data_IF_622828288132
#
_entry.id   IF_622828288132
#
_cell.length_a   1.000
_cell.length_b   1.000
_cell.length_c   1.000
_cell.angle_alpha   90.00
_cell.angle_beta   90.00
_cell.angle_gamma   90.00
#
_symmetry.space_group_name_H-M   'P 1'
#
loop_
_entity.id
_entity.type
_entity.pdbx_description
1 polymer ?
#
# COMPACT_ATOMS: atom_id res chain seq x y z
N UNK A 1 62.56 29.14 -65.71
CA UNK A 1 62.46 27.98 -65.47
C UNK A 1 62.37 26.67 -63.98
N UNK A 2 63.01 27.02 -63.15
CA UNK A 2 63.29 26.43 -62.29
C UNK A 2 63.13 26.83 -60.86
N UNK A 3 62.48 28.09 -60.98
CA UNK A 3 61.82 28.83 -59.99
C UNK A 3 60.35 28.24 -59.68
N UNK A 4 59.96 27.99 -60.83
CA UNK A 4 58.42 27.79 -60.81
C UNK A 4 58.69 25.80 -60.45
N UNK A 5 59.39 25.42 -60.85
CA UNK A 5 59.94 23.74 -60.26
C UNK A 5 59.84 23.89 -58.94
N UNK A 6 60.99 24.46 -58.84
CA UNK A 6 60.91 24.49 -56.91
C UNK A 6 59.74 24.41 -56.18
N UNK A 7 58.80 25.71 -56.82
CA UNK A 7 57.45 25.75 -56.02
C UNK A 7 56.37 24.66 -56.22
N UNK A 8 56.73 24.35 -57.16
CA UNK A 8 55.68 22.97 -57.60
C UNK A 8 56.15 21.70 -56.66
N UNK A 9 57.10 21.32 -56.41
CA UNK A 9 57.92 20.50 -55.55
C UNK A 9 57.86 20.38 -54.21
N UNK A 10 57.74 21.65 -53.85
CA UNK A 10 57.36 22.51 -51.98
C UNK A 10 56.14 21.98 -52.18
N UNK A 11 55.20 22.29 -52.92
CA UNK A 11 53.60 22.22 -52.73
C UNK A 11 52.99 20.80 -52.87
N UNK A 12 53.88 20.01 -53.68
CA UNK A 12 53.85 18.26 -53.99
C UNK A 12 53.71 17.48 -52.06
N UNK A 13 55.42 18.32 -51.89
CA UNK A 13 55.71 17.66 -50.60
C UNK A 13 55.13 17.82 -49.41
N UNK A 14 54.46 19.20 -49.48
CA UNK A 14 53.59 19.98 -48.35
C UNK A 14 52.40 19.18 -48.20
N UNK A 15 51.93 19.05 -49.53
CA UNK A 15 50.28 17.98 -49.84
C UNK A 15 50.44 16.65 -49.56
N UNK A 16 51.39 16.32 -49.47
CA UNK A 16 51.53 14.55 -49.39
C UNK A 16 51.95 14.42 -47.85
N UNK A 17 53.05 15.33 -47.10
CA UNK A 17 52.57 15.16 -45.92
C UNK A 17 51.41 15.42 -44.63
N UNK A 18 50.36 16.15 -45.72
CA UNK A 18 49.18 16.57 -44.94
C UNK A 18 48.66 15.40 -45.12
N UNK A 19 48.15 14.60 -46.03
CA UNK A 19 47.84 13.49 -46.79
C UNK A 19 48.08 12.45 -45.53
N UNK A 20 49.31 12.13 -45.60
CA UNK A 20 49.40 11.27 -44.21
C UNK A 20 49.21 11.58 -43.08
N UNK A 21 49.12 12.35 -42.24
CA UNK A 21 48.77 13.31 -41.32
C UNK A 21 47.11 12.79 -41.26
N UNK A 22 46.73 13.41 -42.17
CA UNK A 22 45.07 13.12 -42.16
C UNK A 22 44.64 11.60 -42.19
N UNK A 23 45.31 10.89 -43.10
CA UNK A 23 45.15 9.24 -42.96
C UNK A 23 45.17 8.77 -41.69
N UNK A 24 46.66 9.30 -41.42
CA UNK A 24 47.14 8.58 -39.55
C UNK A 24 45.76 9.05 -38.60
N UNK A 25 45.21 10.09 -38.62
CA UNK A 25 43.68 10.70 -37.43
C UNK A 25 42.65 10.34 -38.21
N UNK A 26 42.67 9.88 -39.04
CA UNK A 26 41.49 9.06 -40.10
C UNK A 26 41.44 7.38 -38.87
N UNK A 27 42.32 6.81 -39.27
CA UNK A 27 42.75 5.55 -38.70
C UNK A 27 42.99 5.10 -37.05
N UNK A 28 43.03 6.58 -36.31
CA UNK A 28 43.14 6.53 -34.82
C UNK A 28 41.55 6.63 -34.46
N UNK A 29 41.34 7.97 -35.41
CA UNK A 29 39.30 7.79 -35.21
C UNK A 29 38.46 6.65 -35.11
N UNK A 30 38.68 5.82 -36.21
CA UNK A 30 38.47 4.54 -36.46
C UNK A 30 38.33 3.23 -35.48
N UNK A 31 40.08 3.65 -35.06
CA UNK A 31 40.32 2.92 -34.12
C UNK A 31 39.46 2.92 -32.78
N UNK A 32 39.16 4.40 -32.25
CA UNK A 32 38.27 4.43 -31.24
C UNK A 32 37.17 4.26 -31.29
N UNK A 33 36.65 4.21 -32.64
CA UNK A 33 34.96 4.03 -32.70
C UNK A 33 34.89 2.64 -32.70
N UNK A 34 36.03 1.65 -32.99
CA UNK A 34 35.77 0.65 -32.75
C UNK A 34 35.68 0.13 -31.44
N UNK A 35 36.82 0.69 -30.71
CA UNK A 35 37.26 0.22 -29.25
C UNK A 35 35.42 0.55 -28.17
N UNK A 36 34.65 1.80 -28.67
CA UNK A 36 34.01 2.37 -28.17
C UNK A 36 32.35 0.84 -28.84
N UNK A 37 32.44 0.78 -30.29
CA UNK A 37 31.41 -0.59 -30.36
C UNK A 37 32.08 -1.63 -29.51
N UNK A 38 32.80 -2.06 -29.16
CA UNK A 38 33.23 -3.81 -28.63
C UNK A 38 32.88 -3.23 -27.50
N UNK A 39 32.69 -2.70 -26.51
CA UNK A 39 32.93 -2.18 -25.40
C UNK A 39 31.33 -2.38 -25.24
N UNK A 40 30.41 -1.19 -25.58
CA UNK A 40 29.09 -1.11 -25.90
C UNK A 40 28.37 -2.39 -25.97
N UNK A 41 28.75 -3.39 -27.45
CA UNK A 41 28.04 -4.76 -27.34
C UNK A 41 28.75 -5.64 -26.42
N UNK A 42 29.83 -5.42 -25.50
CA UNK A 42 30.10 -6.66 -24.45
C UNK A 42 28.96 -5.82 -23.48
N UNK A 43 28.60 -4.45 -23.20
CA UNK A 43 27.44 -4.04 -22.04
C UNK A 43 26.54 -4.43 -22.49
N UNK A 44 26.02 -4.20 -23.64
CA UNK A 44 24.49 -4.87 -23.66
C UNK A 44 24.61 -6.75 -23.76
N UNK A 45 25.58 -6.65 -24.07
CA UNK A 45 25.75 -8.94 -23.70
C UNK A 45 25.21 -8.84 -22.07
N UNK A 46 26.28 -8.55 -20.95
CA UNK A 46 26.27 -8.69 -19.79
C UNK A 46 24.72 -8.52 -19.23
N UNK A 47 24.16 -6.51 -19.54
CA UNK A 47 22.75 -6.55 -19.56
C UNK A 47 21.82 -7.65 -19.29
N UNK A 48 22.36 -8.32 -20.95
CA UNK A 48 21.26 -9.63 -21.86
C UNK A 48 21.13 -10.77 -20.46
N UNK A 49 22.46 -11.09 -20.17
CA UNK A 49 22.82 -12.21 -19.04
C UNK A 49 22.28 -11.74 -17.91
N UNK A 50 22.44 -10.66 -17.09
CA UNK A 50 21.71 -10.45 -15.84
C UNK A 50 20.70 -10.54 -15.90
N UNK A 51 19.61 -9.85 -17.27
CA UNK A 51 18.12 -9.79 -17.30
C UNK A 51 17.87 -11.43 -17.23
N UNK A 52 18.61 -12.12 -17.93
CA UNK A 52 17.72 -13.28 -17.87
C UNK A 52 18.03 -14.10 -16.67
N UNK A 53 18.85 -13.75 -16.10
CA UNK A 53 19.07 -14.88 -14.89
C UNK A 53 18.10 -13.66 -13.65
N UNK A 54 17.70 -12.35 -13.93
CA UNK A 54 17.20 -11.75 -13.11
C UNK A 54 15.61 -12.41 -13.40
N UNK A 55 15.30 -12.67 -14.45
CA UNK A 55 14.24 -13.02 -14.90
C UNK A 55 13.84 -14.81 -14.72
N UNK A 56 14.52 -15.76 -14.54
CA UNK A 56 14.59 -16.98 -14.02
C UNK A 56 14.29 -17.24 -12.47
N UNK A 57 15.16 -16.30 -11.75
CA UNK A 57 14.98 -16.52 -10.36
C UNK A 57 13.47 -15.47 -9.98
N UNK A 58 12.73 -14.64 -10.60
CA UNK A 58 11.59 -14.13 -10.65
C UNK A 58 10.96 -15.07 -10.51
N UNK A 59 11.05 -16.21 -11.82
CA UNK A 59 10.27 -17.30 -11.99
C UNK A 59 10.06 -18.21 -10.79
N UNK A 60 11.15 -18.42 -10.40
CA UNK A 60 11.16 -19.64 -8.81
C UNK A 60 10.70 -18.82 -7.97
N UNK A 61 10.22 -17.47 -7.35
CA UNK A 61 9.91 -17.24 -6.42
C UNK A 61 8.41 -17.12 -6.61
N UNK A 62 8.11 -16.73 -7.81
CA UNK A 62 6.72 -17.35 -8.59
C UNK A 62 6.27 -18.28 -8.30
N UNK A 63 6.61 -19.18 -8.38
CA UNK A 63 6.56 -20.78 -7.90
C UNK A 63 6.74 -20.69 -6.28
N UNK A 64 7.61 -20.71 -5.61
CA UNK A 64 7.52 -20.84 -4.17
C UNK A 64 6.61 -19.97 -3.82
N UNK A 65 6.30 -18.86 -4.13
CA UNK A 65 5.30 -17.77 -3.32
C UNK A 65 3.65 -18.71 -3.77
N UNK A 66 3.39 -19.32 -5.05
CA UNK A 66 2.21 -19.80 -5.76
C UNK A 66 2.09 -21.59 -4.73
N UNK A 67 3.28 -22.20 -4.47
CA UNK A 67 3.14 -23.27 -3.45
C UNK A 67 2.82 -22.71 -2.07
N UNK A 68 3.54 -21.83 -1.51
CA UNK A 68 3.03 -21.21 -0.40
C UNK A 68 1.81 -21.08 -0.10
N UNK A 69 0.78 -20.49 -1.11
CA UNK A 69 -0.54 -19.79 -0.68
C UNK A 69 -1.19 -21.31 -1.54
N UNK A 70 -0.78 -22.30 -1.80
CA UNK A 70 -1.87 -23.61 -2.66
C UNK A 70 -1.55 -24.54 -0.31
N UNK A 71 -0.11 -24.49 -0.23
CA UNK A 71 -0.06 -25.12 1.25
C UNK A 71 -1.37 -24.15 2.48
N UNK A 72 -0.96 -22.97 2.36
CA UNK A 72 -1.63 -22.17 3.21
C UNK A 72 -3.05 -22.38 3.15
N UNK A 73 -3.65 -22.55 1.95
CA UNK A 73 -5.23 -22.56 1.78
C UNK A 73 -5.77 -23.66 2.01
N UNK A 74 -4.83 -25.08 1.81
CA UNK A 74 -4.95 -26.45 2.45
C UNK A 74 -4.90 -26.22 3.70
N UNK A 75 -4.17 -25.91 4.43
CA UNK A 75 -4.52 -25.99 5.97
C UNK A 75 -5.51 -25.31 6.59
N UNK A 76 -5.89 -23.57 6.18
CA UNK A 76 -7.08 -23.23 6.59
C UNK A 76 -8.69 -24.30 5.89
N UNK A 77 -8.68 -25.05 4.85
CA UNK A 77 -9.60 -25.93 4.74
C UNK A 77 -9.54 -27.18 6.04
N UNK A 78 -8.53 -27.56 5.94
CA UNK A 78 -8.30 -28.65 7.00
C UNK A 78 -9.16 -28.22 8.43
N UNK A 79 -8.67 -27.07 8.79
CA UNK A 79 -8.57 -25.94 10.19
C UNK A 79 -10.42 -25.84 10.16
N UNK A 80 -11.11 -25.67 8.95
CA UNK A 80 -12.33 -25.33 9.14
C UNK A 80 -13.07 -26.54 9.40
N UNK A 81 -12.67 -27.50 8.45
CA UNK A 81 -13.17 -29.27 8.28
C UNK A 81 -13.32 -29.48 10.36
N UNK A 82 -11.70 -29.10 10.71
CA UNK A 82 -12.04 -29.58 12.36
C UNK A 82 -12.70 -28.86 13.57
N UNK A 83 -12.94 -27.36 12.80
CA UNK A 83 -14.26 -26.56 13.41
C UNK A 83 -15.33 -26.96 13.41
N UNK A 84 -15.66 -27.41 11.98
CA UNK A 84 -17.12 -28.14 12.12
C UNK A 84 -17.54 -29.42 12.88
N UNK A 85 -16.33 -29.55 12.86
CA UNK A 85 -16.54 -31.48 13.68
C UNK A 85 -16.62 -30.95 15.44
N UNK A 86 -16.04 -30.21 15.72
CA UNK A 86 -15.79 -29.90 16.85
C UNK A 86 -17.09 -29.14 17.61
N UNK A 87 -17.76 -28.44 16.96
CA UNK A 87 -19.06 -27.86 16.49
C UNK A 87 -20.11 -28.92 17.06
N UNK A 88 -20.26 -29.58 16.07
CA UNK A 88 -21.29 -31.13 15.77
C UNK A 88 -21.14 -31.87 17.21
N UNK A 89 -19.57 -32.26 17.55
CA UNK A 89 -19.54 -32.68 18.95
C UNK A 89 -20.16 -31.98 19.81
N UNK A 90 -19.90 -30.77 20.13
CA UNK A 90 -20.56 -29.48 21.35
C UNK A 90 -21.93 -29.28 21.37
N UNK A 91 -22.79 -29.77 20.30
CA UNK A 91 -23.90 -30.20 19.68
C UNK A 91 -24.59 -31.03 20.51
N UNK A 92 -23.96 -32.14 19.92
CA UNK A 92 -24.33 -33.64 20.57
C UNK A 92 -24.25 -33.55 22.16
N UNK A 93 -23.72 -32.99 22.74
CA UNK A 93 -22.88 -33.48 23.70
C UNK A 93 -24.08 -32.36 24.78
N UNK A 94 -24.70 -31.51 24.19
CA UNK A 94 -25.79 -30.42 24.99
C UNK A 94 -26.91 -31.54 24.45
N UNK A 95 -27.17 -31.92 23.35
CA UNK A 95 -28.15 -32.47 23.58
C UNK A 95 -28.31 -33.88 24.53
N UNK A 96 -27.30 -34.73 24.72
CA UNK A 96 -27.20 -35.65 25.79
C UNK A 96 -27.09 -35.40 26.86
N UNK A 97 -26.77 -33.97 27.41
CA UNK A 97 -27.22 -33.22 28.83
C UNK A 97 -28.71 -33.01 29.19
N UNK A 98 -29.12 -32.47 28.31
CA UNK A 98 -30.48 -32.14 28.45
C UNK A 98 -31.32 -33.22 28.43
N UNK A 99 -31.14 -34.32 27.53
CA UNK A 99 -31.63 -35.63 27.78
C UNK A 99 -32.08 -36.11 29.28
N UNK A 100 -31.08 -36.28 30.01
CA UNK A 100 -30.79 -36.61 31.34
C UNK A 100 -31.51 -35.83 32.15
N UNK A 101 -32.71 -34.47 32.08
CA UNK A 101 -33.10 -33.85 32.82
C UNK A 101 -34.54 -33.66 32.39
N UNK A 102 -35.17 -35.14 32.56
CA UNK A 102 -36.70 -35.42 32.74
C UNK A 102 -37.00 -36.27 34.12
N UNK A 103 -37.42 -35.30 35.08
CA UNK A 103 -37.40 -35.82 36.01
C UNK A 103 -37.31 -35.45 37.33
N UNK A 104 -37.35 -34.25 37.86
CA UNK A 104 -38.24 -34.20 39.61
C UNK A 104 -38.35 -33.07 39.64
N UNK A 105 -39.96 -33.14 39.93
CA UNK A 105 -40.96 -31.83 40.39
C UNK A 105 -40.32 -30.63 40.99
N UNK A 106 -40.49 -29.44 41.01
CA UNK A 106 -41.13 -28.15 41.93
C UNK A 106 -41.12 -28.20 43.08
N UNK A 107 -40.14 -27.83 43.76
CA UNK A 107 -40.72 -28.06 45.59
C UNK A 107 -39.71 -27.07 46.51
N UNK A 108 -40.54 -25.64 46.75
CA UNK A 108 -39.82 -24.88 47.54
C UNK A 108 -39.01 -25.10 48.49
N UNK A 109 -37.80 -24.23 48.93
CA UNK A 109 -36.88 -24.62 50.04
C UNK A 109 -37.06 -23.65 51.23
N UNK A 110 -37.88 -24.00 52.36
CA UNK A 110 -38.12 -23.56 53.56
C UNK A 110 -37.14 -24.45 54.63
N UNK A 111 -36.44 -24.04 55.20
CA UNK A 111 -35.54 -23.86 56.23
C UNK A 111 -34.56 -25.10 56.84
N UNK A 112 -33.80 -24.76 58.07
CA UNK A 112 -33.23 -25.57 58.89
C UNK A 112 -31.78 -26.27 58.62
N UNK A 113 -30.91 -24.97 58.74
CA UNK A 113 -29.63 -25.48 59.94
C UNK A 113 -28.89 -26.64 60.08
N UNK A 114 -27.47 -26.60 59.76
CA UNK A 114 -26.76 -27.00 61.32
C UNK A 114 -25.13 -27.44 60.32
N UNK A 115 -24.09 -26.14 60.79
CA UNK A 115 -22.82 -26.50 60.64
C UNK A 115 -21.61 -27.71 60.22
N UNK A 116 -20.83 -27.57 59.75
CA UNK A 116 -19.17 -27.08 60.71
C UNK A 116 -18.27 -26.23 59.66
N UNK A 117 -17.91 -25.58 60.03
CA UNK A 117 -16.24 -24.88 60.01
C UNK A 117 -15.28 -25.45 60.57
N UNK A 118 -13.86 -25.30 59.59
CA UNK A 118 -12.98 -24.60 59.97
C UNK A 118 -12.09 -24.53 58.79
N UNK A 119 -12.24 -22.61 58.60
CA UNK A 119 -10.87 -21.38 58.66
C UNK A 119 -9.97 -21.80 57.81
N UNK A 120 -9.60 -21.16 56.22
CA UNK A 120 -8.87 -19.91 56.04
C UNK A 120 -7.49 -19.93 55.60
N UNK A 121 -6.55 -18.71 54.83
CA UNK A 121 -6.83 -17.52 55.13
C UNK A 121 -6.79 -16.76 53.74
N UNK A 122 -7.46 -15.02 53.62
CA UNK A 122 -7.37 -13.82 53.66
C UNK A 122 -6.51 -12.98 52.38
N UNK A 123 -6.98 -12.78 52.04
CA UNK A 123 -7.12 -10.67 52.28
C UNK A 123 -7.81 -10.03 50.98
N UNK A 124 -9.10 -9.57 51.12
CA UNK A 124 -8.91 -8.06 51.61
C UNK A 124 -8.62 -6.96 49.95
N UNK A 125 -9.81 -6.45 49.87
CA UNK A 125 -10.43 -5.59 48.91
C UNK A 125 -10.86 -4.32 49.93
N UNK A 126 -10.89 -3.10 50.07
CA UNK A 126 -11.81 -1.81 50.88
C UNK A 126 -12.32 -1.36 49.15
N UNK A 127 -13.68 -1.35 48.96
CA UNK A 127 -14.23 0.15 49.92
C UNK A 127 -14.33 1.13 48.96
N UNK A 128 -15.72 1.33 47.92
CA UNK A 128 -16.60 2.54 48.11
C UNK A 128 -16.67 3.97 47.76
N UNK A 129 -17.52 4.27 46.71
CA UNK A 129 -18.63 5.67 47.06
C UNK A 129 -18.81 5.91 45.06
N UNK A 130 -20.11 5.82 44.91
CA UNK A 130 -21.39 6.06 45.37
C UNK A 130 -21.33 7.68 44.71
N UNK A 131 -22.62 7.72 43.92
CA UNK A 131 -23.77 8.11 43.31
C UNK A 131 -24.35 8.21 42.70
N UNK A 132 -25.71 7.98 42.72
CA UNK A 132 -26.94 8.03 41.74
C UNK A 132 -27.64 9.13 41.10
N UNK A 133 -27.84 8.99 39.54
CA UNK A 133 -28.90 9.74 39.09
C UNK A 133 -29.94 9.13 37.61
N UNK A 134 -30.53 8.39 38.21
CA UNK A 134 -32.03 8.20 37.36
C UNK A 134 -31.90 9.12 36.22
N UNK A 135 -32.49 8.66 35.08
CA UNK A 135 -33.86 8.19 34.79
C UNK A 135 -34.31 7.60 33.19
N UNK A 136 -35.23 6.69 32.82
CA UNK A 136 -35.63 6.33 31.74
C UNK A 136 -35.30 5.98 30.35
N UNK A 137 -35.34 4.52 30.02
CA UNK A 137 -35.39 3.91 28.87
C UNK A 137 -36.87 3.34 28.64
N UNK A 138 -37.22 4.45 27.78
CA UNK A 138 -38.55 3.85 26.93
C UNK A 138 -38.68 2.65 26.17
N UNK A 139 -39.64 1.81 26.48
CA UNK A 139 -39.61 0.60 26.02
C UNK A 139 -40.64 0.88 24.88
N UNK A 140 -40.19 0.09 23.43
CA UNK A 140 -41.01 -0.89 21.88
C UNK A 140 -40.80 -1.52 21.41
N UNK A 141 -40.86 -2.77 21.33
CA UNK A 141 -40.51 -3.68 19.86
C UNK A 141 -41.21 -3.75 19.00
N UNK A 142 -40.23 -4.28 18.21
CA UNK A 142 -41.00 -5.27 17.01
C UNK A 142 -40.06 -6.07 16.57
N UNK A 143 -40.93 -7.36 15.77
CA UNK A 143 -40.57 -8.24 15.80
C UNK A 143 -39.45 -8.60 14.24
N UNK A 144 -38.52 -9.30 13.96
CA UNK A 144 -38.74 -10.83 13.39
C UNK A 144 -37.64 -11.00 13.17
N UNK A 145 -37.18 -12.09 13.08
CA UNK A 145 -36.25 -13.02 12.93
C UNK A 145 -35.35 -13.73 11.30
N UNK A 146 -34.13 -14.22 11.04
CA UNK A 146 -33.51 -14.05 9.76
C UNK A 146 -33.64 -15.20 8.74
N UNK A 147 -33.17 -14.36 7.51
CA UNK A 147 -33.37 -15.27 6.57
C UNK A 147 -31.60 -14.91 6.20
N UNK A 148 -30.44 -15.70 6.18
CA UNK A 148 -29.41 -15.54 6.01
C UNK A 148 -29.19 -16.05 4.45
N UNK A 149 -28.40 -15.20 3.84
CA UNK A 149 -27.77 -15.81 2.25
C UNK A 149 -26.69 -14.26 2.19
N UNK A 150 -25.08 -15.45 2.13
CA UNK A 150 -24.00 -14.96 2.01
C UNK A 150 -23.59 -13.96 1.41
N UNK A 151 -23.71 -12.33 2.22
CA UNK A 151 -23.04 -11.20 1.93
C UNK A 151 -21.67 -10.99 1.47
N UNK A 152 -21.68 -11.57 0.10
CA UNK A 152 -20.01 -10.99 -0.82
C UNK A 152 -20.40 -9.30 0.06
N UNK A 153 -18.67 -9.30 0.23
CA UNK A 153 -18.52 -7.86 0.77
C UNK A 153 -17.98 -6.44 -0.27
N UNK A 154 -19.28 -6.22 -1.10
CA UNK A 154 -19.71 -5.49 -2.27
C UNK A 154 -19.06 -4.02 -1.33
N UNK A 155 -18.01 -3.46 -1.36
CA UNK A 155 -17.76 -2.23 -0.78
C UNK A 155 -18.28 -1.50 -2.00
N UNK A 156 -20.08 -1.16 -1.93
CA UNK A 156 -20.52 -0.45 -2.44
C UNK A 156 -20.40 1.25 -2.19
N UNK A 157 -20.19 1.92 -2.59
CA UNK A 157 -20.70 3.03 -3.48
C UNK A 157 -21.80 3.77 -2.68
N UNK A 158 -21.16 4.62 -1.51
CA UNK A 158 -22.08 6.13 -1.30
C UNK A 158 -21.17 6.67 -0.26
N UNK A 159 -21.22 7.69 -0.51
CA UNK A 159 -21.04 8.97 0.55
C UNK A 159 -19.55 9.06 1.21
N UNK A 160 -18.24 10.22 0.43
CA UNK A 160 -17.91 11.31 0.96
C UNK A 160 -17.23 11.15 2.02
N UNK A 161 -16.05 11.07 2.60
CA UNK A 161 -15.06 11.05 3.01
C UNK A 161 -14.95 12.47 3.29
N UNK A 162 -15.80 13.15 4.63
CA UNK A 162 -15.66 14.18 5.37
C UNK A 162 -14.65 15.43 5.34
N UNK A 163 -15.03 16.78 4.88
CA UNK A 163 -14.95 18.00 5.78
C UNK A 163 -15.81 18.81 5.68
N UNK A 164 -16.96 19.29 6.80
CA UNK A 164 -17.75 20.13 6.62
C UNK A 164 -18.80 20.11 7.92
N UNK A 165 -17.87 20.70 9.00
CA UNK A 165 -19.36 21.54 10.17
C UNK A 165 -20.31 20.71 10.03
N UNK A 166 -20.41 19.48 10.97
CA UNK A 166 -21.99 18.88 11.38
C UNK A 166 -21.80 17.14 11.60
N UNK A 167 -21.42 17.52 13.34
CA UNK A 167 -22.06 16.53 14.18
C UNK A 167 -22.45 14.36 13.58
N UNK A 168 -21.57 14.49 12.84
CA UNK A 168 -21.41 12.76 12.73
C UNK A 168 -20.46 12.17 11.99
N UNK A 169 -18.84 13.19 11.81
CA UNK A 169 -17.72 12.37 11.66
C UNK A 169 -17.81 10.98 12.10
N UNK A 170 -17.51 9.83 10.86
CA UNK A 170 -18.06 8.37 11.44
C UNK A 170 -15.99 8.57 11.86
N UNK A 171 -15.99 7.77 13.38
CA UNK A 171 -14.78 7.61 13.96
C UNK A 171 -13.51 6.75 13.71
N UNK A 172 -14.41 5.46 12.60
CA UNK A 172 -13.20 4.76 11.63
C UNK A 172 -12.74 5.47 10.61
N UNK A 173 -13.57 6.70 9.67
CA UNK A 173 -12.91 7.07 8.52
C UNK A 173 -12.05 7.68 8.76
N UNK A 174 -12.11 8.43 10.16
CA UNK A 174 -11.02 9.86 10.32
C UNK A 174 -9.81 9.21 11.13
N UNK A 175 -10.01 7.82 11.74
CA UNK A 175 -9.09 6.60 11.84
C UNK A 175 -8.20 6.57 11.03
N UNK A 176 -8.86 5.88 9.95
CA UNK A 176 -8.19 4.96 8.37
C UNK A 176 -7.60 6.32 7.63
N UNK A 177 -8.01 7.61 7.57
CA UNK A 177 -7.50 8.93 6.95
C UNK A 177 -5.75 9.19 7.58
N UNK A 178 -6.12 8.98 9.21
CA UNK A 178 -5.04 9.81 9.98
C UNK A 178 -3.49 8.48 9.62
N UNK A 179 -3.95 6.78 9.58
CA UNK A 179 -3.05 6.04 9.31
C UNK A 179 -2.52 5.98 7.86
N UNK A 180 -3.64 6.47 6.83
CA UNK A 180 -2.86 7.15 5.45
C UNK A 180 -1.85 8.16 5.61
N UNK A 181 -2.28 9.10 6.50
CA UNK A 181 -1.42 10.08 6.44
C UNK A 181 -0.22 9.70 7.78
N UNK A 182 -0.38 8.77 7.90
CA UNK A 182 1.21 8.43 8.52
C UNK A 182 1.90 7.45 7.90
N UNK A 183 1.55 6.37 7.25
CA UNK A 183 2.05 5.64 5.73
C UNK A 183 3.24 6.40 5.00
N UNK A 184 1.94 7.18 4.17
CA UNK A 184 2.65 8.48 2.97
C UNK A 184 3.35 9.42 3.81
N UNK A 185 3.80 9.95 5.01
CA UNK A 185 4.30 10.64 5.84
C UNK A 185 3.97 12.25 5.37
N UNK A 186 2.21 12.35 4.87
CA UNK A 186 1.71 13.66 4.18
C UNK A 186 0.75 13.92 4.66
N UNK A 187 0.15 15.05 5.13
CA UNK A 187 -0.94 15.35 5.42
C UNK A 187 -1.94 15.65 4.30
N UNK A 188 -3.21 14.63 4.17
CA UNK A 188 -4.45 14.58 3.15
C UNK A 188 -5.50 15.32 3.20
N UNK A 189 -6.51 16.50 3.10
CA UNK A 189 -7.63 16.75 3.50
C UNK A 189 -8.65 16.41 1.81
N UNK A 190 -9.32 16.18 2.01
CA UNK A 190 -10.86 15.83 0.86
C UNK A 190 -11.27 17.14 1.22
N UNK A 191 -11.22 17.78 -0.07
CA UNK A 191 -11.61 18.47 -1.05
C UNK A 191 -13.09 18.85 -1.33
N UNK A 192 -14.63 18.85 -0.36
CA UNK A 192 -15.61 18.88 -0.63
C UNK A 192 -16.42 19.79 -1.47
N UNK A 193 -15.57 20.71 -1.54
CA UNK A 193 -16.18 21.59 -2.81
C UNK A 193 -16.23 21.81 -4.56
N UNK A 194 -16.17 20.56 -4.83
CA UNK A 194 -15.88 20.06 -6.01
C UNK A 194 -16.50 19.06 -6.23
N UNK A 195 -17.77 18.87 -7.36
CA UNK A 195 -18.40 17.81 -7.77
C UNK A 195 -17.66 16.85 -7.83
N UNK A 196 -16.25 16.75 -8.30
CA UNK A 196 -15.28 15.88 -8.28
C UNK A 196 -14.73 15.23 -6.95
N UNK A 197 -14.40 14.32 -7.16
CA UNK A 197 -13.51 13.99 -5.61
C UNK A 197 -12.43 14.12 -5.70
N UNK A 198 -11.86 15.13 -5.17
CA UNK A 198 -10.22 15.51 -5.07
C UNK A 198 -9.89 15.72 -3.82
N UNK A 199 -8.76 15.36 -3.87
CA UNK A 199 -8.12 15.42 -2.25
C UNK A 199 -6.62 16.29 -2.74
N UNK A 200 -6.18 17.11 -1.69
CA UNK A 200 -5.12 17.96 -0.94
C UNK A 200 -4.15 17.32 -0.41
N UNK A 201 -2.87 17.39 -0.66
CA UNK A 201 -1.68 16.61 -0.04
C UNK A 201 -0.47 17.96 -0.41
N UNK A 202 0.05 17.48 1.21
CA UNK A 202 0.79 18.41 1.83
C UNK A 202 2.18 17.80 2.36
N UNK A 203 3.11 18.14 2.33
CA UNK A 203 4.05 17.74 3.20
C UNK A 203 4.79 19.07 3.74
N UNK A 204 4.41 18.46 5.36
CA UNK A 204 4.52 20.17 5.90
C UNK A 204 6.31 20.24 6.41
N UNK A 205 7.24 19.56 6.47
CA UNK A 205 8.73 19.63 6.60
C UNK A 205 8.97 20.86 5.16
N UNK A 206 8.95 19.92 4.25
CA UNK A 206 9.31 20.73 2.73
C UNK A 206 8.37 21.60 2.30
N UNK A 207 7.21 22.19 2.58
CA UNK A 207 6.22 22.71 2.11
C UNK A 207 5.82 22.40 0.62
N UNK A 208 6.32 20.92 0.29
CA UNK A 208 5.30 20.71 -0.84
C UNK A 208 3.97 20.14 -0.97
N UNK A 209 3.15 20.44 -1.71
CA UNK A 209 1.75 20.25 -2.05
C UNK A 209 1.20 20.45 -3.42
N UNK A 210 0.35 19.50 -3.37
CA UNK A 210 -0.43 19.31 -4.66
C UNK A 210 -2.14 18.70 -4.63
N UNK A 211 -2.71 18.63 -5.70
CA UNK A 211 -3.78 18.43 -5.69
C UNK A 211 -4.09 17.11 -6.52
N UNK A 212 -4.82 15.87 -6.45
CA UNK A 212 -5.29 14.96 -7.06
C UNK A 212 -6.95 14.88 -7.08
N UNK A 213 -7.40 14.68 -8.50
CA UNK A 213 -8.41 15.09 -8.64
C UNK A 213 -8.93 13.61 -9.26
N UNK A 214 -10.05 12.96 -9.06
CA UNK A 214 -10.34 11.70 -9.77
C UNK A 214 -11.17 11.75 -10.71
N UNK A 215 -10.72 11.60 -11.85
CA UNK A 215 -11.42 11.72 -13.18
C UNK A 215 -12.02 10.82 -13.87
N UNK A 216 -13.46 10.16 -13.27
CA UNK A 216 -14.07 9.14 -13.82
C UNK A 216 -14.61 8.71 -15.10
N UNK A 217 -14.66 9.43 -16.00
CA UNK A 217 -14.39 9.11 -17.36
C UNK A 217 -13.43 8.36 -17.63
N UNK A 218 -12.29 9.05 -17.75
CA UNK A 218 -11.27 7.97 -17.97
C UNK A 218 -10.46 7.11 -16.73
N UNK A 219 -11.06 6.69 -15.60
CA UNK A 219 -10.55 6.19 -14.56
C UNK A 219 -9.45 6.25 -13.90
N UNK A 220 -8.67 8.11 -14.11
CA UNK A 220 -7.37 8.24 -14.01
C UNK A 220 -7.35 9.66 -12.86
N UNK A 221 -6.23 9.19 -12.33
CA UNK A 221 -6.22 10.39 -11.41
C UNK A 221 -5.10 11.76 -11.79
N UNK A 222 -5.67 12.71 -12.29
CA UNK A 222 -5.43 13.81 -11.95
C UNK A 222 -4.52 14.22 -11.17
N UNK A 223 -3.35 14.57 -11.45
CA UNK A 223 -2.13 15.69 -10.03
C UNK A 223 -1.98 17.21 -10.90
N UNK A 224 -2.33 17.89 -9.59
CA UNK A 224 -2.20 19.31 -10.37
C UNK A 224 -0.90 19.64 -9.02
N UNK A 225 0.14 20.32 -9.60
CA UNK A 225 1.02 21.25 -8.62
C UNK A 225 0.40 22.29 -7.76
N UNK A 226 0.65 22.80 -6.64
CA UNK A 226 -0.09 23.52 -5.49
C UNK A 226 1.30 24.23 -5.43
N UNK A 227 2.61 23.98 -4.98
CA UNK A 227 3.62 24.36 -4.83
C UNK A 227 5.00 23.50 -4.42
N UNK A 228 5.87 23.63 -4.88
CA UNK A 228 7.41 22.52 -4.40
C UNK A 228 8.14 22.77 -3.23
N UNK A 229 7.71 23.76 -2.26
CA UNK A 229 8.16 24.15 -1.25
C UNK A 229 9.67 24.60 -1.53
N UNK A 230 10.71 23.80 -0.51
CA UNK A 230 12.07 23.51 -0.75
C UNK A 230 12.22 22.33 -2.03
N UNK A 231 11.54 21.92 -2.29
CA UNK A 231 11.82 20.55 -3.45
C UNK A 231 12.33 21.21 -4.66
N UNK A 232 12.21 22.58 -4.84
CA UNK A 232 12.38 23.34 -6.33
C UNK A 232 13.69 23.11 -6.94
N UNK A 233 14.52 23.08 -5.85
CA UNK A 233 16.06 22.60 -6.83
C UNK A 233 16.57 21.18 -7.34
N UNK A 234 15.66 20.02 -6.46
CA UNK A 234 15.69 18.42 -6.58
C UNK A 234 14.30 18.30 -7.28
N UNK A 235 13.43 18.68 -7.41
CA UNK A 235 12.41 18.62 -7.77
C UNK A 235 12.27 18.07 -9.64
N UNK A 236 12.35 16.75 -9.73
CA UNK A 236 12.15 16.24 -11.07
C UNK A 236 10.99 17.04 -11.91
N UNK A 237 11.21 17.06 -13.16
CA UNK A 237 10.11 17.68 -14.31
C UNK A 237 8.79 17.63 -14.53
N UNK A 238 8.88 16.01 -13.92
CA UNK A 238 7.42 15.37 -14.62
C UNK A 238 6.75 16.10 -12.72
N UNK A 239 7.13 16.51 -11.86
CA UNK A 239 6.39 17.01 -10.51
C UNK A 239 6.41 18.78 -10.69
N UNK A 240 6.48 19.23 -11.89
CA UNK A 240 5.94 20.16 -12.10
C UNK A 240 4.79 20.59 -13.26
N UNK A 241 4.27 19.33 -13.95
CA UNK A 241 3.81 18.93 -15.18
C UNK A 241 2.02 18.49 -14.07
N UNK A 242 1.39 18.53 -14.70
CA UNK A 242 0.00 18.33 -15.10
C UNK A 242 0.24 17.24 -15.39
N UNK A 243 0.04 15.81 -14.65
CA UNK A 243 0.56 14.30 -15.23
C UNK A 243 -1.41 13.82 -14.82
N UNK A 244 -1.33 12.66 -15.39
CA UNK A 244 -2.58 11.58 -14.96
C UNK A 244 -2.17 10.43 -15.23
N UNK A 245 -2.65 9.56 -14.48
CA UNK A 245 -2.10 8.19 -14.24
C UNK A 245 -2.87 7.53 -13.64
N UNK A 246 -3.43 6.30 -13.80
CA UNK A 246 -3.95 5.32 -13.44
C UNK A 246 -4.48 4.76 -12.06
N UNK A 247 -5.36 4.45 -11.37
CA UNK A 247 -4.88 3.61 -10.16
C UNK A 247 -4.20 2.76 -10.07
N UNK A 248 -3.44 2.06 -10.88
CA UNK A 248 -2.78 1.34 -10.71
C UNK A 248 -1.14 1.74 -10.63
N UNK A 249 -0.85 2.73 -10.53
CA UNK A 249 -0.20 3.76 -10.73
C UNK A 249 0.29 4.29 -9.75
N UNK A 250 -0.78 4.43 -8.90
CA UNK A 250 -0.85 5.18 -7.50
C UNK A 250 0.13 4.82 -6.26
N UNK A 251 0.39 3.78 -6.34
CA UNK A 251 1.48 3.37 -5.92
C UNK A 251 3.22 3.70 -6.12
N UNK A 252 2.97 3.62 -7.20
CA UNK A 252 4.39 4.13 -7.71
C UNK A 252 4.80 5.41 -7.77
N UNK A 253 3.77 6.32 -7.69
CA UNK A 253 3.51 7.86 -7.73
C UNK A 253 3.88 8.22 -6.26
N UNK A 254 3.76 7.92 -5.37
CA UNK A 254 3.81 8.27 -3.92
C UNK A 254 5.15 7.89 -3.43
N UNK A 255 5.55 6.65 -4.14
CA UNK A 255 7.15 6.13 -3.85
C UNK A 255 7.66 7.12 -4.47
N UNK A 256 7.45 7.68 -5.76
CA UNK A 256 8.62 8.89 -5.88
C UNK A 256 8.49 9.86 -5.29
N UNK A 257 7.44 10.32 -5.17
CA UNK A 257 7.35 11.66 -4.11
C UNK A 257 8.37 11.48 -2.99
N UNK A 258 8.25 10.63 -2.83
CA UNK A 258 9.00 10.12 -1.26
C UNK A 258 10.27 10.08 -1.40
N UNK A 259 10.52 9.15 -2.62
CA UNK A 259 12.38 8.89 -3.04
C UNK A 259 12.36 10.99 -2.94
N UNK A 260 11.94 11.56 -3.46
CA UNK A 260 12.69 13.20 -3.77
C UNK A 260 12.52 13.75 -2.39
N UNK A 261 11.68 13.58 -1.65
CA UNK A 261 11.66 14.18 -0.30
C UNK A 261 12.45 13.70 0.57
N UNK A 262 13.30 12.57 0.91
CA UNK A 262 14.09 11.95 0.95
C UNK A 262 15.74 12.23 1.06
N UNK A 263 15.49 13.10 -0.02
CA UNK A 263 16.45 13.37 -0.58
C UNK A 263 17.21 15.02 -0.44
N UNK A 264 16.29 15.57 -0.12
CA UNK A 264 16.06 17.06 -0.29
C UNK A 264 16.17 17.13 1.59
#
# INVERSE_FOLDING_TARGET
>A
MERLDSKFHEKYTALKKRKLLDEGLEQEREAQFKELYDALKNWNSELKKDNAELNEMLVDKVDELQKARQEFLKDIRTRDSEILRLKQLLDEKAEKSNSKSTGLVVRTPESILENSIPMSPKRKTPLSHGKVKRVQLSENAHHSSPAEEPQELECSRRHACISGNGTNEMPSAHMLCSLLQSLVRMKISVNDETEIFSISVSHEASGYSFTLTWLEESDEWSYKLSSLGTLDRIATDWMRQDIRFSMKMCRMFFERISSVITKG
#
